data_IF_944332649608
#
_entry.id   IF_944332649608
#
_cell.length_a   1.000
_cell.length_b   1.000
_cell.length_c   1.000
_cell.angle_alpha   90.00
_cell.angle_beta   90.00
_cell.angle_gamma   90.00
#
_symmetry.space_group_name_H-M   'P 1'
#
loop_
_entity.id
_entity.type
_entity.pdbx_description
1 polymer ?
#
# COMPACT_ATOMS: atom_id res chain seq x y z
N UNK A 1 18.20 -22.54 8.70
CA UNK A 1 18.82 -21.53 8.85
C UNK A 1 17.94 -20.90 8.37
N UNK A 2 17.48 -19.68 9.09
CA UNK A 2 17.12 -18.35 8.95
C UNK A 2 17.64 -17.81 7.27
N UNK A 3 16.93 -17.30 6.70
CA UNK A 3 17.37 -16.68 5.10
C UNK A 3 16.47 -15.27 4.66
N UNK A 4 16.94 -14.35 4.92
CA UNK A 4 16.15 -12.99 4.28
C UNK A 4 16.59 -12.56 2.97
N UNK A 5 15.61 -11.87 2.76
CA UNK A 5 15.68 -11.27 1.22
C UNK A 5 15.45 -9.95 1.53
N UNK A 6 16.91 -9.13 0.67
CA UNK A 6 17.06 -7.73 0.74
C UNK A 6 16.68 -7.38 -0.27
N UNK A 7 15.87 -6.25 -0.21
CA UNK A 7 15.39 -5.52 -1.79
C UNK A 7 16.24 -4.30 -1.62
N UNK A 8 16.93 -4.15 -2.61
CA UNK A 8 17.51 -2.33 -2.45
C UNK A 8 16.97 -1.45 -3.85
N UNK A 9 16.93 -0.52 -3.63
CA UNK A 9 16.43 0.76 -4.14
C UNK A 9 17.71 1.12 -5.01
N UNK A 10 17.70 0.73 -6.29
CA UNK A 10 18.93 1.53 -7.07
C UNK A 10 19.56 3.23 -7.61
N UNK A 11 17.78 3.96 -7.45
CA UNK A 11 18.15 4.98 -7.27
C UNK A 11 18.63 5.90 -6.18
N UNK A 12 18.89 5.55 -5.30
CA UNK A 12 19.27 5.95 -4.12
C UNK A 12 20.58 5.61 -3.53
N UNK A 13 21.52 6.42 -3.73
CA UNK A 13 22.99 6.42 -3.69
C UNK A 13 23.74 5.37 -2.66
N UNK A 14 23.00 5.82 -1.38
CA UNK A 14 23.24 4.86 -0.06
C UNK A 14 22.76 3.47 0.11
N UNK A 15 22.20 3.13 -0.55
CA UNK A 15 21.26 2.32 -1.05
C UNK A 15 22.39 0.81 -0.94
N UNK A 16 23.28 0.61 -1.93
CA UNK A 16 24.22 -0.33 -1.54
C UNK A 16 25.09 -0.42 -0.54
N UNK A 17 25.60 0.59 -0.25
CA UNK A 17 26.54 0.61 1.06
C UNK A 17 25.66 -0.19 2.18
N UNK A 18 24.98 0.66 3.08
CA UNK A 18 23.56 0.06 3.49
C UNK A 18 23.27 -1.64 3.04
N UNK A 19 23.36 -1.97 2.48
CA UNK A 19 22.85 -2.99 2.23
C UNK A 19 24.19 -4.19 2.18
N UNK A 20 25.22 -3.28 1.89
CA UNK A 20 26.35 -4.14 2.24
C UNK A 20 26.95 -4.37 4.05
N UNK A 21 26.29 -3.35 4.72
CA UNK A 21 26.32 -3.49 6.49
C UNK A 21 25.42 -4.42 6.60
N UNK A 22 24.45 -4.20 6.08
CA UNK A 22 23.10 -5.18 6.83
C UNK A 22 23.51 -6.91 5.81
N UNK A 23 23.67 -6.96 4.60
CA UNK A 23 24.61 -8.34 4.66
C UNK A 23 25.94 -8.89 5.57
N UNK A 24 26.41 -7.90 5.90
CA UNK A 24 27.72 -8.40 6.99
C UNK A 24 26.82 -8.54 8.47
N UNK A 25 26.22 -7.97 8.76
CA UNK A 25 25.33 -7.89 10.01
C UNK A 25 24.51 -9.33 9.97
N UNK A 26 24.24 -9.88 9.03
CA UNK A 26 22.99 -10.82 9.10
C UNK A 26 24.20 -12.44 8.92
N UNK A 27 25.45 -12.39 8.08
CA UNK A 27 26.29 -13.20 7.89
C UNK A 27 26.80 -13.08 9.35
N UNK A 28 27.05 -12.23 10.39
CA UNK A 28 27.71 -12.73 11.75
C UNK A 28 26.49 -13.62 12.35
N UNK A 29 25.31 -12.60 12.45
CA UNK A 29 24.42 -13.63 13.12
C UNK A 29 23.78 -15.03 12.79
N UNK A 30 24.81 -15.58 11.63
CA UNK A 30 24.64 -16.47 10.76
C UNK A 30 22.89 -17.13 9.91
N UNK A 31 22.52 -15.77 9.60
CA UNK A 31 21.90 -16.06 8.78
C UNK A 31 21.67 -15.74 6.94
N UNK A 32 21.75 -16.17 6.27
CA UNK A 32 22.21 -16.43 4.71
C UNK A 32 21.00 -15.54 4.56
N UNK A 33 21.61 -14.86 3.14
CA UNK A 33 20.83 -13.13 2.90
C UNK A 33 20.42 -13.33 1.01
N UNK A 34 20.10 -13.16 0.64
CA UNK A 34 19.62 -12.85 -1.32
C UNK A 34 19.38 -11.42 -1.12
N UNK A 35 19.93 -10.41 -2.32
CA UNK A 35 19.40 -9.50 -2.81
C UNK A 35 19.24 -9.44 -4.36
N UNK A 36 18.28 -8.83 -4.01
CA UNK A 36 17.75 -7.88 -5.65
C UNK A 36 17.35 -6.62 -5.49
N UNK A 37 17.91 -5.99 -6.55
CA UNK A 37 18.08 -4.47 -7.19
C UNK A 37 16.68 -3.99 -7.70
N UNK A 38 16.12 -3.33 -6.90
CA UNK A 38 14.80 -2.74 -7.50
C UNK A 38 14.70 -1.50 -8.00
N UNK A 39 14.36 -1.00 -9.65
CA UNK A 39 14.35 -0.28 -10.33
C UNK A 39 12.77 0.29 -10.04
N UNK A 40 11.80 -0.49 -9.80
CA UNK A 40 10.48 -0.46 -10.29
C UNK A 40 9.57 -1.50 -10.73
N UNK A 41 10.47 -2.10 -11.01
CA UNK A 41 9.88 -3.90 -11.53
C UNK A 41 10.71 -4.54 -11.75
N UNK A 42 10.71 -5.91 -10.97
CA UNK A 42 11.03 -7.19 -10.59
C UNK A 42 10.25 -8.38 -10.86
N UNK A 43 10.56 -8.80 -11.99
CA UNK A 43 9.55 -9.95 -11.89
C UNK A 43 9.99 -11.66 -11.44
N UNK A 44 8.71 -11.88 -10.73
CA UNK A 44 9.12 -13.47 -10.17
C UNK A 44 10.19 -13.88 -9.18
N UNK A 45 9.96 -13.25 -8.33
CA UNK A 45 11.22 -13.93 -7.08
C UNK A 45 10.31 -14.55 -5.87
N UNK A 46 10.73 -15.87 -5.80
CA UNK A 46 10.20 -16.76 -4.76
C UNK A 46 10.76 -16.50 -3.22
N UNK A 47 9.71 -15.73 -3.00
CA UNK A 47 9.59 -14.92 -1.23
C UNK A 47 9.38 -16.36 -0.29
N UNK A 48 8.88 -17.18 -0.89
CA UNK A 48 8.53 -18.16 0.15
C UNK A 48 9.71 -18.86 0.51
N UNK A 49 11.00 -18.79 0.28
CA UNK A 49 12.24 -19.52 0.44
C UNK A 49 12.71 -18.81 1.74
N UNK A 50 12.19 -17.03 2.29
CA UNK A 50 12.84 -16.21 3.08
C UNK A 50 11.60 -16.29 4.85
N UNK A 51 12.38 -15.87 5.12
CA UNK A 51 11.94 -15.65 6.82
C UNK A 51 11.19 -14.63 6.65
N UNK A 52 11.90 -13.30 6.52
CA UNK A 52 11.71 -11.83 6.20
C UNK A 52 12.63 -11.58 5.05
N UNK A 53 11.43 -10.14 4.68
CA UNK A 53 12.05 -9.36 3.49
C UNK A 53 12.81 -7.89 4.50
N UNK A 54 14.05 -7.42 4.35
CA UNK A 54 14.33 -6.46 4.67
C UNK A 54 14.04 -5.28 2.91
N UNK A 55 13.81 -4.15 3.24
CA UNK A 55 13.56 -3.31 2.11
C UNK A 55 14.67 -1.88 2.44
N UNK A 56 15.31 -1.61 1.70
CA UNK A 56 16.45 -0.47 1.44
C UNK A 56 15.50 0.40 0.67
N UNK A 57 14.79 1.22 1.15
CA UNK A 57 14.23 2.98 0.36
C UNK A 57 12.88 3.16 1.11
N UNK A 58 12.11 3.87 0.04
CA UNK A 58 11.03 4.52 0.38
C UNK A 58 9.64 3.49 0.80
N UNK A 59 8.70 4.38 1.10
CA UNK A 59 7.36 3.84 1.04
C UNK A 59 6.95 2.97 -0.17
N UNK A 60 7.52 3.28 -1.48
CA UNK A 60 6.81 2.27 -2.18
C UNK A 60 7.40 0.69 -2.67
N UNK A 61 8.62 0.49 -1.96
CA UNK A 61 9.61 -0.58 -1.86
C UNK A 61 8.55 -1.73 -0.85
N UNK A 62 8.19 -0.74 0.45
CA UNK A 62 7.40 -1.46 1.11
C UNK A 62 6.19 -1.92 0.63
N UNK A 63 5.67 -1.40 -0.23
CA UNK A 63 4.35 -1.69 -0.66
C UNK A 63 4.86 -2.70 -1.79
N UNK A 64 5.76 -2.81 -2.47
CA UNK A 64 6.45 -3.89 -3.32
C UNK A 64 6.54 -5.03 -2.86
N UNK A 65 7.20 -5.34 -1.48
CA UNK A 65 7.39 -6.43 -0.44
C UNK A 65 6.23 -7.21 0.14
N UNK A 66 5.37 -5.97 0.80
CA UNK A 66 3.94 -6.26 1.40
C UNK A 66 3.05 -7.33 0.46
N UNK A 67 2.79 -6.91 -0.73
CA UNK A 67 2.32 -7.41 -1.81
C UNK A 67 2.72 -8.83 -1.85
N UNK A 68 3.77 -8.97 -2.04
CA UNK A 68 4.51 -10.53 -2.27
C UNK A 68 4.58 -11.38 -0.94
N UNK A 69 4.60 -10.56 0.03
CA UNK A 69 4.89 -11.50 1.58
C UNK A 69 3.98 -11.79 2.26
N UNK A 70 2.81 -11.17 2.11
CA UNK A 70 0.92 -10.96 2.72
C UNK A 70 0.81 -12.39 2.28
N UNK A 71 0.81 -13.20 1.40
CA UNK A 71 0.34 -15.12 1.32
C UNK A 71 1.01 -15.68 1.86
N UNK A 72 2.20 -15.17 2.13
CA UNK A 72 3.09 -15.61 3.16
C UNK A 72 3.67 -15.99 4.38
N UNK A 73 3.06 -15.04 4.46
CA UNK A 73 3.21 -14.49 6.59
C UNK A 73 4.51 -13.85 6.81
N UNK A 74 5.12 -13.61 5.71
CA UNK A 74 6.65 -13.55 5.56
C UNK A 74 6.75 -11.88 6.25
N UNK A 75 7.32 -11.18 7.36
CA UNK A 75 7.38 -10.42 7.83
C UNK A 75 8.34 -9.04 7.25
N UNK A 76 8.16 -7.82 7.57
CA UNK A 76 9.11 -6.94 6.66
C UNK A 76 9.69 -6.03 7.78
N UNK A 77 10.81 -5.54 6.96
CA UNK A 77 11.28 -4.79 8.18
C UNK A 77 12.40 -3.87 7.36
N UNK A 78 11.38 -2.49 6.85
CA UNK A 78 11.54 -1.19 6.35
C UNK A 78 12.72 -0.46 6.54
N UNK A 79 13.38 -0.61 6.16
CA UNK A 79 14.58 1.10 6.39
C UNK A 79 14.56 1.63 5.57
N UNK A 80 13.82 3.02 5.84
CA UNK A 80 13.85 3.82 4.65
C UNK A 80 15.35 5.03 4.94
N UNK A 81 15.14 5.26 3.43
CA UNK A 81 16.38 5.86 2.59
C UNK A 81 16.02 7.49 2.09
N UNK A 82 15.81 8.38 2.97
CA UNK A 82 15.38 9.39 2.68
C UNK A 82 14.04 10.49 3.71
N UNK A 83 13.44 11.01 3.04
CA UNK A 83 12.61 11.62 3.80
C UNK A 83 11.85 10.31 4.63
N UNK A 84 11.83 10.49 6.30
CA UNK A 84 10.65 9.59 6.98
C UNK A 84 9.36 9.71 6.54
N UNK A 85 8.98 7.88 6.35
CA UNK A 85 7.92 7.50 5.59
C UNK A 85 6.69 7.28 6.57
N UNK A 86 5.50 6.96 5.81
CA UNK A 86 4.41 6.65 6.55
C UNK A 86 4.91 5.45 6.71
N UNK A 87 5.51 4.70 6.07
CA UNK A 87 5.45 2.97 6.10
C UNK A 87 7.07 2.56 6.25
N UNK A 88 7.62 3.38 5.49
CA UNK A 88 9.39 2.72 5.73
C UNK A 88 9.87 3.65 7.11
N UNK A 89 9.52 3.38 8.30
CA UNK A 89 10.06 3.29 9.74
C UNK A 89 11.08 3.67 10.02
N UNK A 90 11.74 2.89 9.87
CA UNK A 90 13.33 2.66 10.72
C UNK A 90 14.39 3.33 9.87
N UNK A 91 14.63 4.36 10.56
CA UNK A 91 16.01 5.44 10.00
C UNK A 91 17.62 4.39 9.79
N UNK A 92 18.38 5.14 8.75
CA UNK A 92 19.58 4.49 9.01
C UNK A 92 20.37 4.57 10.06
N UNK A 93 20.24 5.08 10.56
CA UNK A 93 21.05 5.36 12.37
C UNK A 93 20.48 4.42 13.07
N UNK A 94 19.11 3.79 12.79
CA UNK A 94 18.28 2.57 13.94
C UNK A 94 18.13 1.17 13.24
N UNK A 95 19.07 0.96 12.27
CA UNK A 95 18.59 -0.49 11.70
C UNK A 95 19.24 -1.01 12.52
N UNK A 96 20.21 -1.32 13.09
CA UNK A 96 21.00 -2.40 13.20
C UNK A 96 20.57 -2.62 14.72
N UNK A 97 20.28 -1.78 15.75
CA UNK A 97 19.40 -1.71 17.24
C UNK A 97 18.36 -2.93 16.69
N UNK A 98 17.24 -2.02 15.91
CA UNK A 98 15.92 -2.71 15.59
C UNK A 98 16.25 -4.17 15.00
N UNK A 99 17.25 -4.53 14.18
CA UNK A 99 17.38 -5.68 13.12
C UNK A 99 17.73 -6.43 14.78
N UNK A 100 18.87 -6.22 15.63
CA UNK A 100 18.78 -7.19 16.44
C UNK A 100 17.57 -7.66 17.47
N UNK A 101 16.90 -6.84 17.52
CA UNK A 101 15.64 -6.74 18.45
C UNK A 101 15.05 -7.56 17.63
N UNK A 102 14.61 -7.31 16.55
CA UNK A 102 13.90 -8.19 16.02
C UNK A 102 14.30 -9.99 15.50
N UNK A 103 15.39 -9.84 15.69
CA UNK A 103 16.32 -11.36 15.64
C UNK A 103 16.24 -12.05 16.81
N UNK A 104 16.03 -11.10 17.81
CA UNK A 104 16.25 -11.72 19.64
C UNK A 104 14.82 -11.96 19.25
N UNK A 105 13.86 -11.73 18.48
CA UNK A 105 12.27 -11.85 19.03
C UNK A 105 11.73 -10.93 20.05
N UNK A 106 12.43 -9.41 20.93
CA UNK A 106 12.06 -8.51 21.08
C UNK A 106 11.03 -7.60 20.31
N UNK A 107 11.43 -7.31 19.33
CA UNK A 107 10.27 -5.93 18.11
C UNK A 107 9.07 -6.60 17.88
N UNK A 108 8.29 -5.67 18.79
CA UNK A 108 6.92 -5.44 18.30
C UNK A 108 6.68 -5.26 16.58
N UNK A 109 5.58 -6.28 16.16
CA UNK A 109 5.37 -5.63 14.65
C UNK A 109 4.00 -4.87 14.84
N UNK A 110 3.53 -4.05 13.81
CA UNK A 110 2.19 -3.98 13.45
C UNK A 110 1.71 -4.41 12.44
N UNK A 111 0.32 -5.42 12.53
CA UNK A 111 -0.55 -5.50 11.58
C UNK A 111 -1.41 -5.25 10.95
N UNK A 112 -1.18 -5.00 9.25
CA UNK A 112 -1.86 -3.54 8.48
C UNK A 112 -2.68 -4.81 7.39
N UNK A 113 -3.98 -4.64 7.37
CA UNK A 113 -4.61 -5.03 6.39
C UNK A 113 -4.43 -4.60 4.98
N UNK A 114 -4.55 -5.47 4.00
CA UNK A 114 -4.92 -5.36 2.85
C UNK A 114 -5.75 -5.27 2.19
N UNK A 115 -5.88 -5.16 0.78
CA UNK A 115 -7.18 -5.00 0.06
C UNK A 115 -6.80 -5.94 -0.92
N UNK A 116 -7.79 -7.10 -1.21
CA UNK A 116 -7.78 -7.44 -2.80
C UNK A 116 -8.83 -6.96 -3.58
N UNK A 117 -8.69 -6.60 -5.19
CA UNK A 117 -8.82 -6.17 -5.95
C UNK A 117 -9.11 -6.97 -7.33
N UNK A 118 -9.84 -7.30 -7.41
CA UNK A 118 -10.40 -8.53 -8.52
C UNK A 118 -11.02 -7.86 -9.64
N UNK A 119 -10.68 -7.62 -11.00
CA UNK A 119 -11.88 -7.26 -12.03
C UNK A 119 -12.95 -8.17 -12.56
N UNK A 120 -13.45 -7.95 -12.81
CA UNK A 120 -14.66 -9.30 -13.07
C UNK A 120 -15.14 -9.05 -14.49
N UNK A 121 -14.75 -9.74 -15.76
CA UNK A 121 -15.32 -9.55 -17.28
C UNK A 121 -16.17 -10.40 -17.64
N UNK A 122 -17.27 -10.45 -18.11
CA UNK A 122 -17.77 -11.77 -18.28
C UNK A 122 -17.67 -12.83 -17.35
N UNK A 123 -18.43 -12.55 -16.19
CA UNK A 123 -18.36 -13.47 -15.37
C UNK A 123 -16.99 -13.97 -14.81
N UNK A 124 -15.53 -13.78 -15.01
CA UNK A 124 -14.56 -14.12 -14.88
C UNK A 124 -13.38 -13.20 -14.15
N UNK A 125 -12.74 -13.48 -13.39
CA UNK A 125 -11.43 -12.51 -13.00
C UNK A 125 -10.47 -12.48 -14.23
N UNK A 126 -10.30 -11.02 -15.03
CA UNK A 126 -9.28 -11.21 -15.50
C UNK A 126 -7.85 -10.25 -15.07
N UNK A 127 -7.99 -9.49 -13.74
CA UNK A 127 -7.14 -9.43 -13.39
C UNK A 127 -7.19 -9.83 -11.62
N UNK A 128 -6.28 -9.32 -10.88
CA UNK A 128 -6.16 -9.56 -9.54
C UNK A 128 -4.76 -8.84 -8.99
N UNK A 129 -5.18 -8.00 -7.77
CA UNK A 129 -4.13 -7.82 -7.41
C UNK A 129 -4.00 -7.04 -5.77
N UNK A 130 -2.80 -7.46 -4.66
CA UNK A 130 -3.15 -6.80 -3.80
C UNK A 130 -2.46 -5.58 -3.50
N UNK A 131 -3.19 -4.39 -2.57
CA UNK A 131 -2.87 -3.01 -2.11
C UNK A 131 -2.96 -3.34 -0.43
N UNK A 132 -1.97 -2.83 -0.36
CA UNK A 132 -1.69 -2.01 1.03
C UNK A 132 -2.29 -0.46 1.14
N UNK A 133 -2.15 0.11 0.52
CA UNK A 133 -2.42 1.44 0.46
C UNK A 133 -4.17 1.84 0.15
N UNK A 134 -4.05 1.65 -1.30
CA UNK A 134 -5.10 2.15 -2.24
C UNK A 134 -5.65 1.27 -3.52
N UNK A 135 -7.26 1.04 -4.22
CA UNK A 135 -7.17 1.06 -5.45
C UNK A 135 -8.18 2.15 -5.75
N UNK A 136 -7.36 2.53 -6.52
CA UNK A 136 -7.94 3.76 -7.91
C UNK A 136 -8.60 3.32 -8.79
N UNK A 137 -9.85 3.78 -9.14
CA UNK A 137 -10.70 3.48 -10.92
C UNK A 137 -11.01 5.54 -11.13
N UNK A 138 -10.19 5.27 -12.11
CA UNK A 138 -10.14 6.64 -12.70
C UNK A 138 -10.12 6.74 -14.22
N UNK A 139 -10.64 7.80 -14.59
CA UNK A 139 -9.84 7.74 -16.15
C UNK A 139 -8.37 8.38 -16.22
N UNK A 140 -7.64 7.40 -17.03
CA UNK A 140 -6.54 7.77 -18.12
C UNK A 140 -6.33 8.69 -18.93
N UNK A 141 -7.83 9.68 -19.06
CA UNK A 141 -7.78 10.75 -19.80
C UNK A 141 -7.91 11.82 -18.60
N UNK A 142 -7.13 13.53 -18.87
CA UNK A 142 -7.40 14.64 -18.05
C UNK A 142 -8.76 14.91 -18.80
N UNK A 143 -9.34 15.45 -17.57
CA UNK A 143 -10.92 16.64 -17.99
C UNK A 143 -11.97 15.16 -18.43
N UNK A 144 -11.86 13.73 -18.18
CA UNK A 144 -12.44 13.18 -18.62
C UNK A 144 -13.72 12.54 -17.43
N UNK A 145 -15.02 12.51 -17.61
CA UNK A 145 -15.95 11.80 -16.56
C UNK A 145 -16.78 10.44 -16.93
N UNK A 146 -16.18 9.81 -15.70
CA UNK A 146 -16.92 8.50 -15.65
C UNK A 146 -17.66 7.81 -15.10
N UNK A 147 -18.44 7.10 -15.04
CA UNK A 147 -19.76 7.09 -14.22
C UNK A 147 -19.78 5.87 -13.84
N UNK A 148 -19.84 5.37 -12.24
CA UNK A 148 -19.69 3.98 -11.46
C UNK A 148 -20.90 3.93 -10.63
N UNK A 149 -21.59 2.65 -10.88
CA UNK A 149 -21.98 1.98 -9.51
C UNK A 149 -21.52 1.37 -8.66
N UNK A 150 -21.33 1.81 -7.25
CA UNK A 150 -20.91 1.44 -6.07
C UNK A 150 -22.42 0.91 -5.00
N UNK A 151 -21.88 -0.31 -4.94
CA UNK A 151 -22.44 -1.03 -3.99
C UNK A 151 -21.64 -1.51 -2.71
N UNK A 152 -22.36 -1.74 -1.65
CA UNK A 152 -20.94 -2.16 -0.52
C UNK A 152 -22.63 -3.32 0.03
N UNK A 153 -21.66 -4.51 -0.02
CA UNK A 153 -22.77 -5.53 0.51
C UNK A 153 -23.85 -5.61 -0.21
N UNK A 154 -24.14 -5.51 -1.50
CA UNK A 154 -24.98 -6.38 -2.06
C UNK A 154 -26.03 -4.74 -2.02
N UNK A 155 -25.60 -3.94 -1.10
CA UNK A 155 -26.60 -2.64 -1.24
C UNK A 155 -25.74 -1.39 -1.67
N UNK A 156 -26.88 -0.84 -2.70
CA UNK A 156 -26.50 0.64 -3.80
C UNK A 156 -25.75 1.63 -2.61
N UNK A 157 -24.37 1.81 -2.36
CA UNK A 157 -23.74 2.91 -1.96
C UNK A 157 -24.50 4.15 -2.54
N UNK A 158 -23.95 4.61 -3.74
CA UNK A 158 -24.36 5.75 -4.66
C UNK A 158 -24.26 5.32 -6.19
N UNK A 159 -24.35 6.18 -7.36
CA UNK A 159 -23.84 6.63 -8.30
C UNK A 159 -22.83 7.80 -8.54
N UNK A 160 -22.26 7.36 -8.99
CA UNK A 160 -20.66 8.47 -9.04
C UNK A 160 -20.52 8.65 -10.53
N UNK A 161 -20.57 9.76 -10.69
CA UNK A 161 -19.86 11.18 -11.57
C UNK A 161 -18.92 11.95 -11.06
N UNK A 162 -17.86 11.41 -12.23
CA UNK A 162 -16.26 12.22 -11.80
C UNK A 162 -14.90 12.16 -12.40
N UNK A 163 -13.80 12.25 -11.57
CA UNK A 163 -12.71 11.71 -12.61
C UNK A 163 -12.40 10.43 -12.01
N UNK A 164 -13.28 10.02 -10.93
CA UNK A 164 -13.25 8.88 -10.08
C UNK A 164 -13.05 8.18 -9.00
N UNK A 165 -12.78 6.91 -8.23
CA UNK A 165 -12.83 7.11 -7.12
C UNK A 165 -11.89 6.03 -6.35
N UNK A 166 -11.28 6.18 -5.21
CA UNK A 166 -10.50 5.85 -4.43
C UNK A 166 -10.98 5.15 -2.97
N UNK A 167 -10.16 3.39 -3.02
CA UNK A 167 -10.53 2.73 -2.00
C UNK A 167 -9.60 2.76 -1.13
N UNK A 168 -9.33 3.29 -0.03
CA UNK A 168 -7.75 3.26 0.95
C UNK A 168 -7.90 2.34 1.82
N UNK A 169 -6.99 1.52 2.43
CA UNK A 169 -6.94 1.05 4.16
C UNK A 169 -6.47 2.12 4.63
N UNK A 170 -6.61 1.90 6.12
CA UNK A 170 -6.07 2.71 7.29
C UNK A 170 -4.63 3.31 6.67
N UNK A 171 -3.99 2.33 6.21
CA UNK A 171 -2.52 2.68 5.99
C UNK A 171 -2.28 3.46 4.81
N UNK A 172 -3.45 3.17 3.43
CA UNK A 172 -3.51 3.94 2.65
C UNK A 172 -4.34 5.56 2.73
N UNK A 173 -5.00 5.66 3.87
CA UNK A 173 -5.47 7.31 4.77
C UNK A 173 -4.32 8.33 4.20
N UNK A 174 -3.47 8.01 4.15
CA UNK A 174 -1.77 9.42 4.18
C UNK A 174 -1.67 9.47 3.27
N UNK A 175 -1.81 8.58 1.95
CA UNK A 175 -1.63 8.22 0.59
C UNK A 175 -2.07 8.97 -0.54
N UNK A 176 -2.80 8.59 -1.82
CA UNK A 176 -3.86 9.25 -2.56
C UNK A 176 -4.94 9.75 -2.02
N UNK A 177 -5.52 8.77 -1.04
CA UNK A 177 -6.64 9.30 -0.66
C UNK A 177 -6.67 10.89 -0.12
N UNK A 178 -5.68 11.16 1.13
CA UNK A 178 -5.27 12.26 1.46
C UNK A 178 -5.14 13.41 0.43
N UNK A 179 -4.60 13.06 -0.38
CA UNK A 179 -4.40 14.41 -1.61
C UNK A 179 -5.67 14.77 -2.51
N UNK A 180 -6.87 13.23 -2.30
CA UNK A 180 -8.24 13.70 -2.79
C UNK A 180 -9.06 13.81 -1.68
N UNK A 181 -8.81 14.96 -0.73
CA UNK A 181 -9.25 15.22 0.62
C UNK A 181 -10.21 14.04 1.09
N UNK A 182 -9.69 13.12 1.36
CA UNK A 182 -9.94 11.85 2.09
C UNK A 182 -9.15 12.51 3.45
N UNK A 183 -10.07 11.70 4.77
CA UNK A 183 -9.74 11.32 5.97
C UNK A 183 -8.83 10.74 6.38
N UNK A 184 -7.41 11.54 7.08
CA UNK A 184 -6.72 10.52 7.75
C UNK A 184 -6.56 9.97 8.97
N UNK A 185 -7.19 8.54 8.76
CA UNK A 185 -7.38 6.98 9.68
C UNK A 185 -6.18 6.77 10.42
N UNK A 186 -6.45 6.40 12.14
CA UNK A 186 -5.65 5.93 12.78
C UNK A 186 -5.14 4.32 12.11
N UNK A 187 -3.72 4.08 11.95
CA UNK A 187 -3.51 2.73 11.60
C UNK A 187 -3.73 1.36 12.01
N UNK A 188 -4.75 2.20 13.08
CA UNK A 188 -4.53 0.90 14.29
C UNK A 188 -6.58 0.67 14.06
N UNK A 189 -7.04 1.45 13.70
CA UNK A 189 -8.51 1.44 13.05
C UNK A 189 -8.38 0.44 12.05
N UNK A 190 -9.22 -0.30 12.06
CA UNK A 190 -9.42 -1.33 10.73
C UNK A 190 -10.80 -0.93 9.66
N UNK A 191 -10.37 -0.42 8.74
CA UNK A 191 -11.63 0.77 8.10
C UNK A 191 -10.67 1.04 6.46
N UNK A 192 -12.05 0.87 5.65
CA UNK A 192 -11.67 1.09 4.62
C UNK A 192 -12.21 2.60 4.52
N UNK A 193 -11.71 3.36 3.20
CA UNK A 193 -11.72 4.78 3.03
C UNK A 193 -12.63 4.78 1.50
N UNK A 194 -13.62 5.10 1.09
CA UNK A 194 -14.11 5.67 -0.17
C UNK A 194 -13.70 7.19 -0.40
N UNK A 195 -13.27 7.50 -1.50
CA UNK A 195 -12.90 8.72 -1.88
C UNK A 195 -13.00 8.99 -3.15
N UNK A 196 -14.27 10.09 -3.44
CA UNK A 196 -14.48 10.59 -4.90
C UNK A 196 -13.15 11.30 -5.52
N UNK A 197 -12.88 11.54 -6.66
CA UNK A 197 -12.10 11.77 -7.61
C UNK A 197 -13.27 12.78 -8.10
N UNK A 198 -12.83 14.36 -7.65
CA UNK A 198 -13.59 15.22 -8.58
C UNK A 198 -14.73 14.95 -9.01
N UNK A 199 -15.09 14.42 -7.87
CA UNK A 199 -17.41 14.44 -8.22
C UNK A 199 -17.98 15.65 -8.49
N UNK A 200 -19.18 15.12 -9.94
CA UNK A 200 -20.00 16.23 -10.55
C UNK A 200 -20.76 16.63 -9.58
N UNK A 201 -21.15 15.70 -8.17
CA UNK A 201 -22.15 16.35 -7.33
C UNK A 201 -21.49 16.95 -5.94
N UNK A 202 -21.83 18.12 -5.72
CA UNK A 202 -21.41 19.01 -4.60
C UNK A 202 -21.70 18.15 -3.13
N UNK A 203 -22.24 17.35 -3.37
CA UNK A 203 -22.78 16.67 -1.72
C UNK A 203 -22.32 15.25 -1.82
N UNK A 204 -21.26 14.63 -2.42
CA UNK A 204 -20.44 13.40 -2.79
C UNK A 204 -19.04 14.07 -1.74
N UNK A 205 -19.11 13.20 -0.98
CA UNK A 205 -18.07 13.15 0.46
C UNK A 205 -17.30 11.63 0.52
N UNK A 206 -16.38 11.47 1.57
CA UNK A 206 -15.59 10.60 1.74
C UNK A 206 -16.28 9.94 2.38
N UNK A 207 -16.55 8.65 2.78
CA UNK A 207 -17.18 7.78 3.76
C UNK A 207 -15.90 6.57 4.01
N UNK A 208 -16.33 6.64 5.16
CA UNK A 208 -15.19 5.65 6.28
C UNK A 208 -16.62 3.99 6.21
N UNK A 209 -15.84 3.28 5.43
CA UNK A 209 -16.70 1.99 5.79
C UNK A 209 -16.20 0.94 6.74
N UNK A 210 -16.44 -0.22 7.45
CA UNK A 210 -16.14 -1.51 7.49
C UNK A 210 -15.15 -2.46 6.69
N UNK A 211 -14.33 -2.70 7.02
CA UNK A 211 -13.60 -3.71 5.95
C UNK A 211 -13.92 -4.81 5.58
N UNK A 212 -14.79 -5.73 6.49
CA UNK A 212 -15.55 -6.88 6.62
C UNK A 212 -16.72 -7.05 5.68
N UNK A 213 -17.16 -5.57 4.69
CA UNK A 213 -17.82 -5.85 3.65
C UNK A 213 -17.07 -5.82 2.58
N UNK A 214 -17.86 -6.62 1.16
CA UNK A 214 -17.61 -6.26 0.03
C UNK A 214 -17.81 -5.03 -1.17
N UNK A 215 -16.89 -4.46 -1.75
CA UNK A 215 -17.43 -3.31 -2.38
C UNK A 215 -16.71 -3.85 -3.80
N UNK A 216 -18.43 -3.10 -4.54
CA UNK A 216 -18.58 -3.90 -5.61
C UNK A 216 -18.43 -2.56 -6.68
N UNK A 217 -17.81 -2.11 -7.46
CA UNK A 217 -17.61 -1.00 -8.77
C UNK A 217 -18.19 -1.71 -9.84
N UNK A 218 -19.38 -0.89 -10.65
CA UNK A 218 -19.41 -1.53 -11.64
C UNK A 218 -19.04 -0.04 -12.89
N UNK A 219 -18.26 -0.32 -13.98
CA UNK A 219 -18.34 0.43 -15.04
C UNK A 219 -19.24 0.50 -15.84
N UNK A 220 -19.73 2.04 -15.76
CA UNK A 220 -20.79 2.27 -16.39
C UNK A 220 -20.56 2.57 -17.93
N UNK A 221 -21.53 2.99 -18.18
CA UNK A 221 -21.47 3.57 -19.84
C UNK A 221 -21.27 5.22 -19.98
N UNK A 222 -19.80 5.63 -20.33
CA UNK A 222 -19.34 6.67 -20.06
C UNK A 222 -18.74 7.09 -21.64
N UNK A 223 -18.90 8.75 -21.46
CA UNK A 223 -18.27 9.39 -23.08
C UNK A 223 -16.60 8.54 -23.37
N UNK A 224 -16.11 8.22 -21.71
CA UNK A 224 -15.00 8.06 -22.45
C UNK A 224 -14.84 6.75 -22.04
N UNK A 225 -13.75 6.15 -22.83
CA UNK A 225 -13.47 4.65 -22.85
C UNK A 225 -12.36 4.61 -22.18
N UNK A 226 -11.34 5.38 -21.93
CA UNK A 226 -9.85 4.99 -21.33
C UNK A 226 -10.23 5.22 -19.76
N UNK A 227 -10.58 3.96 -19.24
CA UNK A 227 -10.83 3.86 -17.87
C UNK A 227 -10.31 2.81 -17.12
N UNK A 228 -9.15 2.44 -15.86
CA UNK A 228 -8.21 2.19 -15.44
C UNK A 228 -8.38 1.91 -13.98
N UNK A 229 -8.13 0.75 -13.72
CA UNK A 229 -7.88 0.54 -12.15
C UNK A 229 -6.37 0.41 -11.60
N UNK A 230 -5.71 0.80 -10.95
CA UNK A 230 -4.61 1.23 -10.06
C UNK A 230 -4.80 0.48 -8.68
N UNK A 231 -3.65 -0.04 -8.30
CA UNK A 231 -3.57 -0.70 -7.09
C UNK A 231 -1.71 -0.56 -6.29
N UNK A 232 -1.79 0.49 -5.33
CA UNK A 232 -0.34 1.36 -4.80
C UNK A 232 0.28 1.73 -5.93
N UNK A 233 -0.46 2.33 -6.94
CA UNK A 233 0.23 3.61 -8.41
C UNK A 233 0.72 2.14 -8.86
N UNK A 234 0.88 0.88 -8.55
CA UNK A 234 0.97 0.37 -9.57
C UNK A 234 0.40 0.40 -11.34
N UNK A 235 1.31 -0.19 -12.22
CA UNK A 235 0.41 -0.22 -13.94
C UNK A 235 -0.64 -0.69 -14.18
N UNK A 236 -1.43 0.07 -14.64
CA UNK A 236 -3.06 0.69 -14.56
C UNK A 236 -3.47 -0.70 -15.51
N UNK A 237 -4.40 -1.12 -14.92
CA UNK A 237 -5.05 -1.91 -15.95
C UNK A 237 -6.68 -1.51 -16.36
N UNK A 238 -6.47 -1.59 -17.91
CA UNK A 238 -7.81 -0.76 -18.83
C UNK A 238 -8.82 -2.11 -18.27
N UNK A 239 -10.27 -0.78 -17.80
CA UNK A 239 -11.84 -1.39 -17.77
C UNK A 239 -12.63 -0.94 -19.21
N UNK A 240 -13.01 -1.86 -18.82
CA UNK A 240 -14.09 -1.77 -20.26
C UNK A 240 -15.66 -1.68 -19.43
N UNK A 241 -17.00 -0.99 -20.34
CA UNK A 241 -18.49 -1.27 -20.18
C UNK A 241 -18.20 -2.60 -19.18
N UNK A 242 -19.15 -2.17 -18.25
CA UNK A 242 -19.61 -4.10 -17.58
C UNK A 242 -18.54 -4.37 -17.08
N UNK A 243 -17.50 -4.04 -17.08
CA UNK A 243 -16.85 -5.00 -16.18
C UNK A 243 -17.19 -4.48 -14.18
N UNK A 244 -16.46 -5.48 -13.29
CA UNK A 244 -17.08 -5.24 -11.84
C UNK A 244 -15.85 -5.64 -11.32
N UNK A 245 -15.66 -3.96 -10.21
CA UNK A 245 -14.01 -4.35 -9.56
C UNK A 245 -14.94 -4.65 -8.61
N UNK A 246 -14.17 -6.01 -7.50
CA UNK A 246 -14.86 -6.71 -6.42
C UNK A 246 -13.59 -6.25 -5.36
N UNK A 247 -13.94 -5.16 -4.48
CA UNK A 247 -12.90 -5.07 -3.36
C UNK A 247 -12.86 -5.63 -2.19
N UNK A 248 -11.98 -6.24 -1.59
CA UNK A 248 -12.45 -6.87 -0.45
C UNK A 248 -11.04 -7.24 1.00
N UNK A 249 -10.76 -6.88 2.00
CA UNK A 249 -10.04 -7.05 2.77
C UNK A 249 -9.34 -8.77 2.44
N UNK A 250 -8.22 -8.43 2.34
CA UNK A 250 -7.61 -9.77 1.92
C UNK A 250 -7.90 -10.22 3.41
N UNK A 251 -7.43 -11.88 3.36
CA UNK A 251 -7.76 -12.66 4.62
C UNK A 251 -6.48 -12.81 5.74
N UNK A 252 -5.25 -12.04 5.40
CA UNK A 252 -3.62 -11.66 6.47
C UNK A 252 -3.69 -10.38 5.80
N UNK A 253 -2.92 -10.14 7.11
CA UNK A 253 -2.33 -8.73 7.55
C UNK A 253 -0.90 -8.87 7.26
N UNK A 254 -0.65 -7.75 7.11
CA UNK A 254 0.97 -8.07 6.54
C UNK A 254 1.73 -7.54 7.76
N UNK A 255 2.86 -8.17 8.32
CA UNK A 255 3.47 -7.54 9.67
C UNK A 255 4.96 -6.76 8.62
N UNK A 256 4.58 -5.47 9.79
CA UNK A 256 5.80 -4.66 9.39
C UNK A 256 6.28 -4.19 11.12
N UNK A 257 7.80 -4.63 10.60
CA UNK A 257 8.55 -4.54 11.90
C UNK A 257 8.87 -2.46 12.78
N UNK A 258 8.59 -2.31 13.91
CA UNK A 258 8.92 -1.57 14.09
C UNK A 258 8.04 -0.33 13.76
N UNK A 259 6.84 -0.30 13.12
CA UNK A 259 6.38 0.55 12.02
C UNK A 259 5.06 1.14 13.59
N UNK A 260 5.54 1.54 14.92
CA UNK A 260 4.62 1.70 15.91
C UNK A 260 3.93 3.56 15.76
N UNK A 261 2.57 3.43 16.30
CA UNK A 261 1.50 4.75 16.65
C UNK A 261 2.45 6.00 16.74
N UNK A 262 3.61 5.92 17.37
CA UNK A 262 4.55 7.24 17.78
C UNK A 262 5.18 7.66 16.60
N UNK A 263 5.77 6.73 15.86
CA UNK A 263 6.04 6.48 14.36
C UNK A 263 5.49 7.25 13.43
N UNK A 264 4.27 6.77 13.20
CA UNK A 264 3.17 7.02 12.50
C UNK A 264 2.88 8.56 13.06
N UNK A 265 2.21 9.10 14.08
CA UNK A 265 2.41 10.29 14.83
C UNK A 265 3.24 11.50 14.45
N UNK A 266 4.75 10.67 14.10
CA UNK A 266 6.02 11.71 14.17
C UNK A 266 5.73 12.13 12.07
N UNK A 267 5.96 11.18 11.67
CA UNK A 267 5.26 11.42 9.93
C UNK A 267 4.23 12.17 9.60
N UNK A 268 3.02 12.00 10.44
CA UNK A 268 1.91 12.88 10.49
C UNK A 268 2.28 14.36 10.64
N UNK A 269 2.68 14.43 11.96
CA UNK A 269 3.69 15.91 12.28
C UNK A 269 5.13 16.37 10.91
N UNK A 270 5.85 16.04 10.71
CA UNK A 270 6.69 16.47 9.87
C UNK A 270 6.42 16.09 8.27
N UNK A 271 5.32 15.45 8.14
CA UNK A 271 4.88 15.38 6.14
C UNK A 271 4.35 16.43 6.29
N UNK A 272 3.28 17.03 6.92
CA UNK A 272 2.16 17.02 7.08
C UNK A 272 1.72 18.97 7.54
N UNK A 273 3.05 19.09 8.14
CA UNK A 273 2.35 20.27 8.75
C UNK A 273 1.59 20.26 9.86
N UNK A 274 1.03 18.58 10.77
CA UNK A 274 -0.22 18.50 11.26
C UNK A 274 -0.51 19.78 12.38
N UNK A 275 0.90 19.92 13.47
CA UNK A 275 0.48 20.74 14.44
C UNK A 275 0.25 22.27 13.81
N UNK A 276 0.49 23.38 12.67
CA UNK A 276 0.88 24.07 12.37
C UNK A 276 1.80 24.75 12.03
N UNK A 277 3.32 23.96 12.60
CA UNK A 277 4.14 25.37 12.04
C UNK A 277 5.69 24.15 13.24
N UNK A 278 6.97 24.49 12.53
CA UNK A 278 8.09 24.06 13.14
C UNK A 278 8.21 24.52 14.58
N UNK A 279 7.20 24.79 15.20
CA UNK A 279 7.33 25.71 16.70
C UNK A 279 5.87 25.10 17.79
N UNK A 280 4.76 24.31 16.91
CA UNK A 280 3.78 23.28 17.63
C UNK A 280 4.13 22.67 18.07
#
# INVERSE_FOLDING_TARGET
MKKALIIINVNKDESMDLAQEVIQFLRLKNIDSDRIMYDGFVDNIPFDEYDFVVTLGGDGMVLYAARNAVALGIPVFPINLGQFGFIAAIQPSEWSGALEDFLAGKSSYEERSMMNADVIRDGKIVYSSLGLNDVAISSDKAASIISLTIDYDKSLLCHLKGDGVIFATSTGSTAYSASAGGPIVDTHLDAFVMTPLNPFSLSSRPIVLSPDGNIEVQVEKSRTKEICVTVDGQEPFELTFGDIISIKKFEKNIKLISCTRDKFYKALRSKLNWSGGPHA
#
